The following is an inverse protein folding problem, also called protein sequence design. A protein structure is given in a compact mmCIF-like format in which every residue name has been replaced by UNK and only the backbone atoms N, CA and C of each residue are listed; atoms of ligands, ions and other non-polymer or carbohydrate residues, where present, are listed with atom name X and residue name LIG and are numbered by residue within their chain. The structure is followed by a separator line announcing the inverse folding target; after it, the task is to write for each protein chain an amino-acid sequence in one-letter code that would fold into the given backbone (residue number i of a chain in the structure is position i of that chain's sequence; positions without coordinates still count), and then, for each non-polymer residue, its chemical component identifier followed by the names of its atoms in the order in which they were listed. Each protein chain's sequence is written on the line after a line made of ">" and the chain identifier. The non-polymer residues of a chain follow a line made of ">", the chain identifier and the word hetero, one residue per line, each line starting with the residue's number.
data_IF_262727114735
#
_entry.id   IF_262727114735
#
_cell.length_a   1.000
_cell.length_b   1.000
_cell.length_c   1.000
_cell.angle_alpha   90.00
_cell.angle_beta   90.00
_cell.angle_gamma   90.00
#
_symmetry.space_group_name_H-M   'P 1'
#
loop_
_entity.id
_entity.type
_entity.pdbx_description
1 polymer ?
#
# COMPACT_ATOMS: atom_id res chain seq x y z
N UNK A 1 -23.23 28.10 41.75
CA UNK A 1 -22.57 29.34 40.84
C UNK A 1 -21.87 28.63 40.24
N UNK A 2 -22.61 27.75 38.95
CA UNK A 2 -22.21 27.42 37.61
C UNK A 2 -21.92 29.31 36.66
N UNK A 3 -20.64 28.73 36.18
CA UNK A 3 -20.17 29.77 35.65
C UNK A 3 -20.60 29.32 34.10
N UNK A 4 -20.94 29.76 33.04
CA UNK A 4 -21.61 28.99 31.93
C UNK A 4 -20.11 30.00 30.84
N UNK A 5 -18.96 28.93 30.17
CA UNK A 5 -18.37 29.08 29.24
C UNK A 5 -19.35 29.53 27.86
N UNK A 6 -19.67 30.46 27.30
CA UNK A 6 -20.04 31.02 25.67
C UNK A 6 -18.71 30.38 24.68
N UNK A 7 -19.26 29.63 24.19
CA UNK A 7 -18.64 29.22 22.76
C UNK A 7 -19.25 30.21 21.57
N UNK A 8 -17.94 31.04 20.48
CA UNK A 8 -18.40 32.04 19.75
C UNK A 8 -18.61 31.64 19.18
N UNK A 9 -19.71 32.43 17.98
CA UNK A 9 -21.02 31.85 17.00
C UNK A 9 -20.28 31.75 15.41
N UNK A 10 -20.69 30.76 14.73
CA UNK A 10 -20.25 30.81 13.45
C UNK A 10 -20.11 32.23 12.54
N UNK A 11 -20.49 33.18 13.15
CA UNK A 11 -20.23 34.61 11.99
C UNK A 11 -18.71 34.87 12.34
N UNK A 12 -18.12 34.54 13.65
CA UNK A 12 -16.42 35.45 13.90
C UNK A 12 -15.64 34.35 13.23
N UNK A 13 -15.86 33.31 12.69
CA UNK A 13 -14.91 32.73 12.65
C UNK A 13 -14.62 32.63 10.93
N UNK A 14 -15.71 33.37 9.91
CA UNK A 14 -16.03 33.82 8.70
C UNK A 14 -14.93 34.86 8.24
N UNK A 15 -14.82 35.39 9.14
CA UNK A 15 -13.52 37.01 8.77
C UNK A 15 -11.79 36.86 8.69
N UNK A 16 -11.88 35.43 8.93
CA UNK A 16 -10.09 34.77 8.78
C UNK A 16 -9.52 34.44 7.24
N UNK A 17 -10.37 34.01 6.43
CA UNK A 17 -10.30 33.37 4.88
C UNK A 17 -10.55 34.38 3.95
N UNK A 18 -9.28 35.60 3.41
CA UNK A 18 -9.81 36.63 2.18
C UNK A 18 -9.00 37.65 2.20
N UNK A 19 -7.31 37.36 1.60
CA UNK A 19 -6.89 37.94 1.16
C UNK A 19 -5.65 37.28 -0.06
N UNK A 20 -5.15 37.68 -0.67
CA UNK A 20 -4.82 37.14 -2.00
C UNK A 20 -3.44 36.65 -2.07
N UNK A 21 -2.42 35.81 -2.35
CA UNK A 21 -1.36 35.80 -2.72
C UNK A 21 -1.28 34.21 -3.35
N UNK A 22 -1.43 34.72 -4.55
CA UNK A 22 -0.97 33.33 -5.77
C UNK A 22 0.32 33.17 -5.96
N UNK A 23 1.09 32.42 -5.52
CA UNK A 23 2.06 31.92 -5.60
C UNK A 23 2.34 30.12 -6.74
N UNK A 24 2.06 30.01 -7.86
CA UNK A 24 2.27 29.11 -8.38
C UNK A 24 3.51 29.07 -8.50
N UNK A 25 4.09 27.57 -7.94
CA UNK A 25 4.75 26.54 -8.55
C UNK A 25 4.97 25.65 -9.56
N UNK A 26 5.50 26.28 -10.69
CA UNK A 26 5.35 25.49 -11.99
C UNK A 26 6.72 24.38 -11.20
N UNK A 27 6.52 22.95 -11.42
CA UNK A 27 7.97 22.42 -11.28
C UNK A 27 8.29 21.15 -12.41
N UNK A 28 8.87 22.36 -13.48
CA UNK A 28 9.60 21.84 -14.59
C UNK A 28 10.54 20.55 -14.50
N UNK A 29 10.24 19.17 -14.76
CA UNK A 29 11.28 17.86 -14.83
C UNK A 29 11.38 17.83 -16.29
N UNK A 30 12.81 18.54 -16.50
CA UNK A 30 12.95 18.38 -17.84
C UNK A 30 14.84 17.11 -17.13
N UNK A 31 15.25 16.16 -18.04
CA UNK A 31 16.22 15.46 -17.74
C UNK A 31 17.46 16.40 -17.55
N UNK A 32 18.47 15.69 -16.75
CA UNK A 32 19.77 15.52 -17.34
C UNK A 32 19.99 14.28 -16.06
N UNK A 33 20.78 13.59 -16.51
CA UNK A 33 22.05 12.92 -16.13
C UNK A 33 23.28 13.36 -15.19
N UNK A 34 23.82 12.67 -14.19
CA UNK A 34 24.96 12.53 -13.59
C UNK A 34 25.63 11.66 -12.94
N UNK A 35 25.68 10.60 -13.40
CA UNK A 35 26.44 9.43 -12.94
C UNK A 35 27.81 9.70 -11.80
N UNK A 36 27.42 10.13 -10.43
CA UNK A 36 28.79 10.18 -9.53
C UNK A 36 29.51 8.53 -9.48
N UNK A 37 30.84 8.69 -8.98
CA UNK A 37 31.52 7.70 -9.08
C UNK A 37 31.56 7.33 -7.37
N UNK A 38 31.87 6.06 -7.26
CA UNK A 38 32.14 5.42 -5.94
C UNK A 38 33.05 4.18 -6.12
N UNK A 39 34.24 4.27 -5.72
CA UNK A 39 35.28 3.30 -6.15
C UNK A 39 35.24 1.78 -5.63
N UNK A 40 35.55 0.91 -6.70
CA UNK A 40 35.86 -0.84 -5.79
C UNK A 40 36.87 -1.28 -5.43
N UNK A 41 37.50 -0.51 -4.36
CA UNK A 41 39.16 -1.24 -3.95
C UNK A 41 38.44 -2.78 -2.88
N UNK A 42 39.24 -3.69 -3.39
CA UNK A 42 38.94 -5.05 -2.33
C UNK A 42 38.82 -5.75 -2.51
N UNK A 43 38.51 -6.94 -3.50
CA UNK A 43 38.12 -8.38 -2.95
C UNK A 43 39.46 -9.21 -4.37
N UNK A 44 40.74 -9.06 -3.68
CA UNK A 44 41.61 -9.74 -4.42
C UNK A 44 41.03 -11.51 -4.04
N UNK A 45 41.85 -11.97 -4.73
CA UNK A 45 42.44 -13.36 -4.80
C UNK A 45 41.21 -14.63 -5.38
N UNK A 46 41.30 -15.04 -6.50
CA UNK A 46 40.93 -16.09 -6.81
C UNK A 46 41.30 -16.66 -8.73
N UNK A 47 43.03 -17.25 -8.41
CA UNK A 47 43.32 -17.64 -9.29
C UNK A 47 43.38 -18.42 -10.22
N UNK A 48 43.15 -18.89 -11.57
CA UNK A 48 43.42 -19.84 -11.94
C UNK A 48 43.59 -19.22 -13.49
N UNK A 49 44.26 -19.90 -14.15
CA UNK A 49 45.17 -19.48 -15.62
C UNK A 49 45.05 -20.59 -16.58
N UNK A 50 44.52 -20.11 -17.78
CA UNK A 50 44.61 -21.01 -19.16
C UNK A 50 44.67 -20.47 -20.07
N UNK A 51 45.79 -19.64 -20.27
CA UNK A 51 46.16 -19.10 -21.46
C UNK A 51 47.11 -20.13 -22.35
N UNK A 52 46.82 -20.58 -23.39
CA UNK A 52 47.18 -21.37 -24.37
C UNK A 52 46.67 -22.08 -25.41
N UNK A 53 45.96 -21.05 -26.02
CA UNK A 53 44.23 -21.53 -26.62
C UNK A 53 44.48 -20.29 -28.10
N UNK A 54 44.87 -19.45 -28.43
CA UNK A 54 44.46 -18.29 -29.28
C UNK A 54 45.49 -17.73 -29.95
N UNK A 55 46.65 -19.38 -30.24
CA UNK A 55 47.47 -18.56 -31.28
C UNK A 55 47.73 -19.67 -32.49
N UNK A 56 46.65 -19.84 -33.15
CA UNK A 56 46.68 -20.98 -34.43
C UNK A 56 45.76 -20.39 -35.16
N UNK A 57 44.97 -19.66 -35.08
CA UNK A 57 43.85 -18.84 -36.17
C UNK A 57 44.10 -17.74 -37.04
N UNK A 58 45.22 -17.44 -36.53
CA UNK A 58 46.04 -15.91 -37.17
C UNK A 58 46.51 -16.15 -38.58
N UNK A 59 46.75 -17.52 -38.95
CA UNK A 59 47.51 -17.98 -40.36
C UNK A 59 46.84 -18.53 -41.94
N UNK A 60 45.49 -18.23 -41.32
CA UNK A 60 44.82 -18.63 -42.99
C UNK A 60 43.83 -17.56 -43.31
N UNK A 61 44.02 -16.04 -42.59
CA UNK A 61 43.16 -15.07 -43.46
C UNK A 61 44.04 -14.06 -44.44
N UNK A 62 45.62 -14.29 -44.49
CA UNK A 62 46.11 -13.38 -45.15
C UNK A 62 46.98 -13.49 -46.50
N UNK A 63 45.81 -14.33 -47.71
CA UNK A 63 46.40 -14.64 -48.66
C UNK A 63 45.12 -14.79 -49.75
N UNK A 64 44.93 -13.49 -49.87
CA UNK A 64 44.43 -13.06 -51.36
C UNK A 64 44.36 -11.99 -51.58
N UNK A 65 45.45 -10.83 -52.43
CA UNK A 65 45.21 -9.73 -52.64
C UNK A 65 44.07 -9.56 -53.93
N UNK A 66 43.63 -8.26 -54.21
CA UNK A 66 44.56 -7.38 -54.67
C UNK A 66 43.51 -6.03 -54.52
N UNK A 67 44.49 -5.09 -54.30
CA UNK A 67 44.30 -3.80 -54.76
C UNK A 67 44.29 -3.14 -55.99
N UNK A 68 42.92 -2.66 -56.57
CA UNK A 68 43.42 -1.65 -57.77
C UNK A 68 42.65 -1.08 -57.98
N UNK A 69 42.51 0.42 -56.98
CA UNK A 69 43.91 1.82 -57.08
C UNK A 69 42.40 2.47 -58.45
N UNK A 70 41.99 3.65 -58.65
CA UNK A 70 41.67 4.76 -59.14
C UNK A 70 40.48 4.40 -60.11
N UNK A 71 39.98 5.27 -60.04
CA UNK A 71 39.22 6.43 -60.96
C UNK A 71 37.98 6.70 -60.73
N UNK A 72 37.97 8.12 -60.32
CA UNK A 72 37.59 9.35 -60.72
C UNK A 72 36.30 9.13 -60.06
N UNK A 73 35.83 10.60 -59.08
CA UNK A 73 35.52 11.99 -58.80
C UNK A 73 33.95 12.02 -60.57
N UNK A 74 32.81 12.50 -59.89
CA UNK A 74 31.63 12.73 -60.83
C UNK A 74 30.44 11.76 -60.79
N UNK A 75 29.37 12.10 -60.27
CA UNK A 75 28.57 12.82 -60.48
C UNK A 75 27.45 12.53 -60.97
N UNK A 76 25.73 12.84 -60.79
CA UNK A 76 24.90 12.40 -61.32
C UNK A 76 24.26 10.75 -61.35
N UNK A 77 22.86 11.37 -60.12
CA UNK A 77 21.36 10.95 -60.88
C UNK A 77 21.36 9.75 -61.09
N UNK A 78 19.81 9.51 -59.63
CA UNK A 78 19.54 7.85 -60.23
C UNK A 78 18.50 7.32 -59.44
N UNK A 79 17.33 8.40 -59.01
CA UNK A 79 16.20 7.56 -57.71
C UNK A 79 15.72 6.82 -58.76
N UNK A 80 15.67 5.44 -58.03
CA UNK A 80 15.62 4.34 -58.65
C UNK A 80 14.05 3.88 -57.96
N UNK A 81 12.97 3.97 -58.62
CA UNK A 81 11.71 3.79 -58.19
C UNK A 81 11.64 2.14 -58.13
N UNK A 82 12.13 1.13 -57.59
CA UNK A 82 12.50 -0.12 -57.47
C UNK A 82 13.19 -0.50 -55.91
N UNK A 83 12.51 -0.25 -54.98
CA UNK A 83 12.82 -0.33 -53.87
C UNK A 83 11.34 -0.61 -52.40
N UNK A 84 9.87 -0.84 -53.40
CA UNK A 84 8.53 0.00 -52.35
C UNK A 84 8.43 -1.37 -51.10
N UNK A 85 9.22 -2.70 -51.65
CA UNK A 85 8.90 -4.33 -51.09
C UNK A 85 9.65 -4.34 -49.25
N UNK A 86 11.08 -3.51 -49.44
CA UNK A 86 11.68 -3.84 -48.39
C UNK A 86 10.94 -2.92 -46.97
N UNK A 87 9.94 -1.62 -47.04
CA UNK A 87 9.37 -0.96 -45.98
C UNK A 87 8.34 -2.12 -45.74
N UNK A 88 7.47 -2.70 -47.18
CA UNK A 88 6.34 -3.48 -47.19
C UNK A 88 6.09 -4.58 -46.34
N UNK A 89 7.39 -5.36 -46.31
CA UNK A 89 7.62 -6.45 -45.33
C UNK A 89 7.76 -6.22 -44.25
N UNK A 90 8.54 -5.13 -43.62
CA UNK A 90 8.79 -4.65 -42.22
C UNK A 90 7.27 -3.90 -41.52
N UNK A 91 7.20 -3.43 -41.93
CA UNK A 91 5.00 -3.18 -41.73
C UNK A 91 4.56 -4.74 -41.74
N UNK A 92 4.66 -5.49 -42.66
CA UNK A 92 3.77 -6.75 -42.37
C UNK A 92 4.59 -7.67 -41.05
N UNK A 93 5.53 -7.86 -41.05
CA UNK A 93 5.91 -8.53 -39.95
C UNK A 93 5.73 -7.60 -38.10
N UNK A 94 5.83 -6.57 -37.84
CA UNK A 94 5.13 -5.64 -37.42
C UNK A 94 3.73 -5.91 -36.65
N UNK A 95 2.87 -6.02 -38.21
CA UNK A 95 1.54 -6.35 -37.88
C UNK A 95 1.26 -7.19 -37.54
N UNK A 96 2.17 -8.40 -37.30
CA UNK A 96 2.07 -10.21 -37.28
C UNK A 96 2.70 -10.03 -35.99
N UNK A 97 3.19 -9.10 -35.22
CA UNK A 97 3.88 -8.72 -33.74
C UNK A 97 2.95 -8.83 -33.09
N UNK A 98 2.16 -8.28 -33.30
CA UNK A 98 1.00 -7.51 -32.93
C UNK A 98 -0.20 -8.34 -32.99
N UNK A 99 -0.28 -9.14 -32.60
CA UNK A 99 -1.20 -10.27 -33.17
C UNK A 99 -2.92 -9.40 -31.80
N UNK A 100 -3.88 -10.31 -32.58
CA UNK A 100 -5.22 -9.63 -31.85
C UNK A 100 -4.97 -10.05 -30.16
N UNK A 101 -5.03 -8.78 -29.76
CA UNK A 101 -5.08 -8.81 -27.99
C UNK A 101 -6.46 -9.86 -28.23
N UNK A 102 -6.50 -10.58 -27.02
CA UNK A 102 -7.94 -11.66 -26.49
C UNK A 102 -8.34 -10.29 -25.66
N UNK A 103 -9.22 -9.19 -26.69
CA UNK A 103 -10.48 -8.70 -25.32
C UNK A 103 -11.54 -9.89 -24.92
N UNK A 104 -10.94 -11.03 -24.41
CA UNK A 104 -12.00 -11.88 -23.49
C UNK A 104 -11.70 -11.29 -22.19
N UNK A 105 -12.51 -10.46 -21.93
CA UNK A 105 -13.16 -10.34 -20.45
C UNK A 105 -14.86 -11.20 -21.60
N UNK A 106 -14.71 -12.74 -21.34
CA UNK A 106 -15.46 -13.46 -21.37
C UNK A 106 -16.36 -12.92 -20.11
N UNK A 107 -17.68 -12.88 -20.51
CA UNK A 107 -18.71 -12.35 -19.66
C UNK A 107 -18.63 -13.47 -18.91
N UNK A 108 -18.38 -13.31 -17.31
CA UNK A 108 -17.54 -13.86 -16.11
C UNK A 108 -19.25 -13.95 -15.59
N UNK A 109 -20.20 -15.49 -15.64
CA UNK A 109 -21.20 -15.68 -15.21
C UNK A 109 -22.05 -14.78 -13.67
N UNK A 110 -22.89 -14.19 -13.25
CA UNK A 110 -23.08 -13.78 -12.55
C UNK A 110 -22.65 -14.23 -10.85
N UNK A 111 -22.81 -15.45 -11.16
CA UNK A 111 -22.04 -16.25 -9.72
C UNK A 111 -20.71 -16.43 -9.44
N UNK A 112 -19.64 -16.18 -10.70
CA UNK A 112 -18.40 -16.18 -10.55
C UNK A 112 -18.26 -14.49 -10.20
N UNK A 113 -18.36 -13.91 -10.46
CA UNK A 113 -18.82 -12.17 -9.57
C UNK A 113 -19.06 -11.89 -8.91
N UNK A 114 -20.19 -13.11 -8.16
CA UNK A 114 -20.57 -13.03 -6.96
C UNK A 114 -19.37 -13.44 -5.56
N UNK A 115 -18.59 -14.49 -5.96
CA UNK A 115 -17.99 -15.28 -5.68
C UNK A 115 -16.72 -14.82 -5.27
N UNK A 116 -16.12 -13.71 -6.34
CA UNK A 116 -15.15 -13.23 -6.40
C UNK A 116 -15.01 -11.80 -6.00
N UNK A 117 -16.04 -11.31 -5.90
CA UNK A 117 -15.93 -9.39 -5.40
C UNK A 117 -16.69 -9.70 -4.35
N UNK A 118 -17.88 -10.27 -4.25
CA UNK A 118 -18.83 -9.99 -2.76
C UNK A 118 -19.24 -10.78 -1.94
N UNK A 119 -18.97 -12.10 -2.27
CA UNK A 119 -19.07 -13.59 -1.24
C UNK A 119 -18.29 -13.25 0.27
N UNK A 120 -17.27 -12.07 0.12
CA UNK A 120 -16.26 -11.95 1.02
C UNK A 120 -16.68 -11.47 2.00
N UNK A 121 -17.92 -9.87 1.80
CA UNK A 121 -18.88 -9.55 2.35
C UNK A 121 -20.20 -9.61 3.11
N UNK A 122 -20.81 -10.31 1.97
CA UNK A 122 -22.59 -10.40 1.65
C UNK A 122 -22.45 -11.97 1.61
N UNK A 123 -23.51 -12.81 2.06
CA UNK A 123 -23.82 -13.96 2.65
C UNK A 123 -25.24 -13.98 1.50
N UNK A 124 -25.67 -15.37 1.01
CA UNK A 124 -27.32 -15.29 0.62
C UNK A 124 -27.67 -16.17 1.62
N UNK A 125 -28.76 -16.33 2.48
CA UNK A 125 -28.91 -17.10 3.46
C UNK A 125 -28.00 -17.75 4.43
N UNK A 126 -27.07 -16.97 4.50
CA UNK A 126 -26.31 -17.31 5.93
C UNK A 126 -26.11 -16.35 6.92
N UNK A 127 -26.76 -15.45 6.48
CA UNK A 127 -26.45 -14.34 7.99
C UNK A 127 -25.82 -12.89 7.40
N UNK A 128 -25.35 -12.37 8.58
CA UNK A 128 -24.49 -11.11 8.40
C UNK A 128 -22.94 -11.95 8.32
N UNK A 129 -21.93 -11.31 7.60
CA UNK A 129 -20.78 -11.28 7.50
C UNK A 129 -20.47 -10.16 7.56
N UNK A 130 -19.47 -9.25 6.46
CA UNK A 130 -19.32 -7.97 6.78
C UNK A 130 -20.35 -6.74 6.55
N UNK A 131 -21.06 -7.13 5.41
CA UNK A 131 -22.32 -6.50 5.22
C UNK A 131 -23.86 -7.56 5.56
N UNK A 132 -25.21 -6.89 5.21
CA UNK A 132 -26.49 -7.72 4.83
C UNK A 132 -25.96 -8.56 4.29
N UNK A 133 -27.32 -9.79 4.80
CA UNK A 133 -27.37 -10.71 4.04
C UNK A 133 -28.65 -10.39 2.67
N UNK A 134 -28.02 -11.10 1.17
CA UNK A 134 -28.64 -10.49 0.63
C UNK A 134 -29.76 -11.55 0.26
N UNK A 135 -30.29 -12.28 0.76
CA UNK A 135 -31.55 -13.22 0.26
C UNK A 135 -32.50 -12.36 0.58
N UNK A 136 -33.28 -12.65 -0.45
CA UNK A 136 -34.83 -11.68 -0.76
C UNK A 136 -34.31 -10.52 -0.96
N UNK A 137 -32.94 -9.89 -1.38
CA UNK A 137 -32.88 -8.66 -1.20
C UNK A 137 -33.92 -7.62 -2.34
N UNK A 138 -34.28 -8.54 -3.36
CA UNK A 138 -34.88 -8.19 -4.53
C UNK A 138 -37.14 -7.75 -3.86
N UNK A 139 -36.87 -8.44 -2.90
CA UNK A 139 -38.26 -7.96 -2.15
C UNK A 139 -38.44 -7.00 -1.45
N UNK A 140 -37.39 -6.44 -0.69
CA UNK A 140 -37.19 -5.46 0.14
C UNK A 140 -36.73 -3.72 -0.82
N UNK A 141 -36.28 -4.08 -1.88
CA UNK A 141 -35.79 -3.15 -2.96
C UNK A 141 -36.08 -3.08 -3.89
N UNK A 142 -36.28 -2.09 -5.01
CA UNK A 142 -36.05 -2.06 -6.34
C UNK A 142 -34.82 -2.34 -7.02
N UNK A 143 -35.20 -2.54 -7.99
CA UNK A 143 -33.78 -2.85 -9.07
C UNK A 143 -32.83 -2.15 -9.49
N UNK A 144 -33.63 -0.93 -9.61
CA UNK A 144 -33.02 0.66 -10.11
C UNK A 144 -32.03 0.75 -8.78
N UNK A 145 -32.69 0.61 -7.83
CA UNK A 145 -31.99 1.43 -6.30
C UNK A 145 -31.17 -0.05 -6.12
N UNK A 146 -31.11 -1.20 -5.92
CA UNK A 146 -29.79 -2.12 -6.19
C UNK A 146 -28.48 -1.43 -7.45
N UNK A 147 -29.22 -0.88 -8.65
CA UNK A 147 -28.06 -1.35 -9.55
C UNK A 147 -27.14 0.39 -8.88
N UNK A 148 -27.74 0.96 -8.46
CA UNK A 148 -27.36 2.75 -8.15
C UNK A 148 -26.72 2.24 -7.07
N UNK A 149 -26.74 2.06 -5.62
CA UNK A 149 -26.27 1.32 -4.98
C UNK A 149 -24.87 0.59 -4.75
N UNK A 150 -25.19 -0.48 -5.80
CA UNK A 150 -23.91 -0.91 -6.12
C UNK A 150 -22.90 -0.44 -6.85
N UNK A 151 -23.44 0.64 -8.22
CA UNK A 151 -22.26 1.05 -8.81
C UNK A 151 -21.43 2.23 -7.71
N UNK A 152 -22.28 2.84 -6.84
CA UNK A 152 -21.50 4.13 -5.93
C UNK A 152 -22.95 4.20 -4.53
N UNK A 153 -22.30 3.45 -3.43
CA UNK A 153 -23.30 3.22 -2.17
C UNK A 153 -22.90 4.66 -1.66
N UNK A 154 -22.01 5.34 -1.89
CA UNK A 154 -21.06 6.42 -0.83
C UNK A 154 -21.81 7.54 -1.41
N UNK A 155 -22.46 7.72 -2.71
CA UNK A 155 -23.61 8.81 -3.19
C UNK A 155 -24.73 8.81 -3.06
N UNK A 156 -25.02 7.22 -2.72
CA UNK A 156 -26.06 6.99 -2.65
C UNK A 156 -26.63 7.61 -0.54
N UNK A 157 -25.77 7.42 -0.33
CA UNK A 157 -25.35 7.36 1.69
C UNK A 157 -25.38 9.37 1.35
N UNK A 158 -24.36 9.98 0.65
CA UNK A 158 -24.71 11.37 0.35
C UNK A 158 -25.62 12.75 0.22
N UNK A 159 -26.04 11.08 -0.93
CA UNK A 159 -27.63 11.92 -1.31
C UNK A 159 -28.87 12.06 -0.54
N UNK A 160 -28.51 11.64 1.15
CA UNK A 160 -29.55 11.67 2.32
C UNK A 160 -30.65 10.23 2.04
N UNK A 161 -30.98 9.23 1.41
CA UNK A 161 -31.42 7.80 0.80
C UNK A 161 -31.50 7.76 2.50
N UNK A 162 -32.89 7.56 3.09
CA UNK A 162 -32.94 7.10 4.45
C UNK A 162 -32.64 5.98 4.81
N UNK A 163 -33.10 4.95 3.98
CA UNK A 163 -32.68 3.30 3.60
C UNK A 163 -30.93 2.54 3.89
N UNK A 164 -30.56 4.01 2.82
CA UNK A 164 -29.11 3.53 2.58
C UNK A 164 -28.55 4.08 4.07
N UNK A 165 -28.44 5.09 4.58
CA UNK A 165 -28.39 5.50 5.53
C UNK A 165 -28.18 4.86 6.75
N UNK A 166 -29.49 4.16 7.30
CA UNK A 166 -30.02 3.37 8.42
C UNK A 166 -28.61 2.28 7.94
N UNK A 167 -28.93 1.44 7.12
CA UNK A 167 -27.84 0.70 6.53
C UNK A 167 -26.52 1.01 7.44
N UNK A 168 -25.96 2.12 6.60
CA UNK A 168 -24.38 2.66 7.09
C UNK A 168 -23.87 2.72 8.44
N UNK A 169 -25.00 3.22 8.72
CA UNK A 169 -25.23 3.06 10.16
C UNK A 169 -25.31 1.98 11.35
N UNK A 170 -25.99 1.00 10.72
CA UNK A 170 -26.37 -0.39 11.16
C UNK A 170 -25.13 -1.41 11.31
N UNK A 171 -24.00 -1.10 10.22
CA UNK A 171 -23.15 -1.80 9.46
C UNK A 171 -22.28 -0.81 9.73
N UNK A 172 -21.88 -0.61 11.12
CA UNK A 172 -20.50 0.38 11.57
C UNK A 172 -19.80 1.49 10.63
N UNK A 173 -20.53 2.02 9.71
CA UNK A 173 -20.53 2.79 8.97
C UNK A 173 -18.78 2.32 7.83
N UNK A 174 -18.98 0.92 7.83
CA UNK A 174 -17.88 0.53 7.10
C UNK A 174 -18.54 0.91 5.39
N UNK A 175 -17.44 1.56 4.86
CA UNK A 175 -17.85 1.93 3.63
C UNK A 175 -18.29 0.59 2.66
N UNK A 176 -18.53 0.95 1.91
CA UNK A 176 -18.95 -0.62 0.80
C UNK A 176 -18.06 -0.41 -0.34
N UNK A 177 -17.10 -0.84 -0.85
CA UNK A 177 -16.23 -0.49 -1.96
C UNK A 177 -17.35 -0.35 -3.17
N UNK A 178 -16.96 1.04 -4.24
CA UNK A 178 -17.25 1.59 -5.44
C UNK A 178 -16.83 1.16 -6.48
N UNK A 179 -17.30 0.71 -8.21
CA UNK A 179 -16.62 0.58 -9.00
C UNK A 179 -15.64 -0.88 -9.34
N UNK A 180 -15.77 -2.06 -8.69
CA UNK A 180 -15.78 -3.31 -8.67
C UNK A 180 -16.01 -3.69 -9.59
N UNK A 181 -17.10 -3.40 -10.33
CA UNK A 181 -17.58 -4.10 -11.68
C UNK A 181 -18.53 -3.22 -12.58
N UNK A 182 -19.12 -3.26 -13.72
CA UNK A 182 -19.61 -2.85 -14.97
C UNK A 182 -21.13 -2.97 -14.47
N UNK A 183 -21.67 -1.61 -15.33
CA UNK A 183 -23.49 -1.59 -15.15
C UNK A 183 -23.85 -3.04 -15.68
N UNK A 184 -23.02 -3.97 -17.12
CA UNK A 184 -23.41 -5.22 -17.10
C UNK A 184 -23.27 -6.15 -16.07
N UNK A 185 -22.55 -5.86 -15.31
CA UNK A 185 -21.67 -7.31 -14.45
C UNK A 185 -22.65 -7.04 -13.21
N UNK A 186 -23.14 -5.43 -12.95
CA UNK A 186 -23.91 -5.72 -11.96
C UNK A 186 -25.24 -6.32 -12.12
N UNK A 187 -25.78 -6.32 -13.49
CA UNK A 187 -27.18 -6.56 -13.43
C UNK A 187 -27.20 -8.46 -13.50
N UNK A 188 -26.00 -9.11 -14.13
CA UNK A 188 -25.78 -10.54 -13.73
C UNK A 188 -25.86 -11.11 -12.57
N UNK A 189 -24.82 -10.15 -11.56
CA UNK A 189 -24.72 -10.57 -10.57
C UNK A 189 -25.96 -10.57 -9.56
N UNK A 190 -26.84 -9.26 -10.01
CA UNK A 190 -28.27 -8.95 -9.21
C UNK A 190 -29.35 -10.40 -10.12
N UNK A 191 -28.59 -10.48 -11.11
CA UNK A 191 -29.64 -11.72 -11.62
C UNK A 191 -29.54 -13.04 -10.91
N UNK A 192 -28.04 -13.29 -10.82
CA UNK A 192 -27.70 -14.69 -9.72
C UNK A 192 -28.20 -14.25 -8.36
N UNK A 193 -28.00 -13.23 -7.74
CA UNK A 193 -28.60 -13.67 -6.27
C UNK A 193 -30.28 -13.44 -6.04
N UNK A 194 -31.40 -13.21 -6.89
CA UNK A 194 -32.47 -12.93 -7.38
C UNK A 194 -33.13 -15.04 -7.29
N UNK A 195 -31.79 -15.57 -7.88
CA UNK A 195 -31.99 -16.92 -8.41
C UNK A 195 -31.75 -17.67 -7.10
N UNK A 196 -30.71 -17.14 -7.08
CA UNK A 196 -30.09 -17.75 -5.22
C UNK A 196 -30.73 -17.76 -3.83
N UNK A 197 -31.52 -16.36 -3.85
CA UNK A 197 -32.40 -16.32 -2.97
C UNK A 197 -33.41 -17.41 -2.91
N UNK A 198 -34.47 -17.28 -4.13
CA UNK A 198 -35.52 -18.30 -4.31
C UNK A 198 -35.18 -19.52 -4.64
N UNK A 199 -33.50 -20.37 -4.80
CA UNK A 199 -32.96 -21.94 -4.60
C UNK A 199 -33.43 -22.19 -3.12
N UNK A 200 -33.55 -21.43 -1.53
CA UNK A 200 -33.40 -21.60 -0.72
C UNK A 200 -32.08 -22.12 -0.45
N UNK A 201 -30.77 -21.50 -0.36
CA UNK A 201 -29.71 -22.29 -0.98
C UNK A 201 -29.11 -22.93 0.29
N UNK A 202 -29.28 -24.36 0.27
CA UNK A 202 -28.80 -25.28 0.57
C UNK A 202 -27.57 -25.84 -0.03
N UNK A 203 -27.32 -25.27 -1.49
CA UNK A 203 -26.28 -25.62 -1.66
C UNK A 203 -24.86 -24.67 -1.97
N UNK A 204 -24.89 -23.27 -1.54
CA UNK A 204 -23.91 -22.60 -1.84
C UNK A 204 -23.60 -22.39 -0.83
N UNK A 205 -22.92 -23.16 0.19
CA UNK A 205 -22.78 -23.34 1.62
C UNK A 205 -21.55 -24.34 1.76
N UNK A 206 -20.94 -25.22 0.89
CA UNK A 206 -20.27 -26.02 1.06
C UNK A 206 -18.80 -25.08 0.98
N UNK A 207 -18.70 -24.16 0.81
CA UNK A 207 -17.54 -22.89 0.84
C UNK A 207 -17.24 -22.02 1.98
N UNK A 208 -18.27 -21.43 2.58
CA UNK A 208 -18.03 -21.23 3.54
C UNK A 208 -19.20 -21.07 4.75
N UNK A 209 -19.89 -22.25 4.78
CA UNK A 209 -20.31 -22.93 6.22
C UNK A 209 -19.45 -22.46 6.62
N UNK A 210 -19.49 -21.41 8.59
CA UNK A 210 -18.89 -21.36 9.21
C UNK A 210 -18.85 -22.60 10.44
N UNK A 211 -17.64 -23.73 9.76
CA UNK A 211 -17.05 -24.69 11.09
C UNK A 211 -15.92 -23.39 12.14
N UNK A 212 -16.61 -23.44 13.01
CA UNK A 212 -15.60 -23.13 14.29
C UNK A 212 -14.21 -23.55 14.07
N UNK A 213 -12.97 -23.32 13.94
CA UNK A 213 -11.83 -23.14 13.19
C UNK A 213 -11.63 -24.76 13.82
N UNK A 214 -11.21 -25.79 12.85
CA UNK A 214 -10.27 -27.10 13.00
C UNK A 214 -8.98 -27.04 13.50
N UNK A 215 -8.38 -25.84 14.15
CA UNK A 215 -7.25 -25.66 15.03
C UNK A 215 -7.37 -24.61 16.02
N UNK A 216 -7.65 -24.86 17.29
CA UNK A 216 -7.52 -23.42 18.49
C UNK A 216 -6.33 -23.33 17.97
N UNK A 217 -6.30 -22.10 17.88
CA UNK A 217 -4.97 -21.02 18.22
C UNK A 217 -3.83 -21.06 19.26
N UNK A 218 -3.12 -21.24 18.29
CA UNK A 218 -1.76 -21.25 20.33
C UNK A 218 -1.27 -20.08 20.17
N UNK A 219 -0.61 -19.82 20.96
CA UNK A 219 0.56 -18.75 21.44
C UNK A 219 1.48 -18.37 20.66
N UNK A 220 1.93 -19.48 20.03
CA UNK A 220 2.83 -20.01 18.30
C UNK A 220 2.11 -18.78 17.80
N UNK A 221 1.35 -19.22 17.27
CA UNK A 221 0.20 -18.93 16.30
C UNK A 221 0.09 -17.24 16.39
N UNK A 222 0.20 -16.97 17.59
CA UNK A 222 -0.48 -15.36 18.00
C UNK A 222 0.84 -14.95 17.85
N UNK A 223 1.66 -15.59 18.05
CA UNK A 223 3.29 -14.85 17.99
C UNK A 223 4.26 -14.66 16.66
N UNK A 224 3.57 -15.78 15.33
CA UNK A 224 3.82 -15.42 13.99
C UNK A 224 2.62 -14.46 13.65
N UNK A 225 1.80 -14.40 14.36
CA UNK A 225 0.67 -13.54 13.90
C UNK A 225 1.61 -12.34 13.87
N UNK A 226 1.66 -11.48 15.28
CA UNK A 226 1.88 -10.22 15.40
C UNK A 226 3.66 -10.33 14.30
N UNK A 227 4.47 -11.16 14.43
CA UNK A 227 5.42 -10.97 13.53
C UNK A 227 4.93 -10.65 11.86
N UNK A 228 4.39 -11.39 11.66
CA UNK A 228 3.48 -10.66 10.45
C UNK A 228 3.68 -9.65 10.18
N UNK A 229 2.75 -9.31 11.11
CA UNK A 229 1.75 -7.93 11.24
C UNK A 229 2.89 -7.02 10.92
N UNK A 230 3.95 -7.19 12.07
CA UNK A 230 5.19 -5.79 12.38
C UNK A 230 6.24 -6.33 11.74
N UNK A 231 6.17 -7.21 10.46
CA UNK A 231 7.22 -7.10 9.33
C UNK A 231 8.54 -8.13 10.04
N UNK A 232 8.79 -8.44 11.26
CA UNK A 232 9.84 -9.14 11.52
C UNK A 232 9.98 -10.76 10.59
N UNK A 233 8.62 -10.90 10.53
CA UNK A 233 8.84 -12.07 9.66
C UNK A 233 8.12 -11.62 8.22
N UNK A 234 8.88 -12.02 6.95
CA UNK A 234 8.40 -12.23 5.48
C UNK A 234 7.33 -12.99 5.39
N UNK A 235 5.75 -12.34 4.51
CA UNK A 235 5.59 -12.72 3.44
C UNK A 235 5.64 -13.86 2.65
N UNK A 236 5.14 -15.00 2.69
CA UNK A 236 5.74 -15.77 1.60
C UNK A 236 5.90 -15.40 0.30
N UNK A 237 4.72 -14.25 0.04
CA UNK A 237 4.43 -14.09 -1.52
C UNK A 237 5.01 -12.59 -1.48
N UNK A 238 5.62 -12.10 -0.86
CA UNK A 238 6.12 -10.76 -0.83
C UNK A 238 5.35 -9.64 -0.73
N UNK A 239 4.04 -10.23 0.05
CA UNK A 239 3.72 -8.81 0.20
C UNK A 239 4.03 -7.74 1.28
N UNK A 240 2.84 -6.40 1.19
CA UNK A 240 3.71 -5.79 1.92
C UNK A 240 3.62 -5.84 3.73
N UNK A 241 4.13 -5.53 4.63
CA UNK A 241 3.50 -5.79 5.93
C UNK A 241 2.67 -5.17 6.63
N UNK A 242 1.44 -5.40 7.00
CA UNK A 242 0.61 -4.47 7.77
C UNK A 242 0.98 -3.36 8.66
N UNK A 243 1.84 -3.24 9.52
CA UNK A 243 2.46 -2.66 10.75
C UNK A 243 2.44 -1.12 9.64
N UNK A 244 2.65 -1.12 8.22
CA UNK A 244 3.37 -0.22 7.24
C UNK A 244 1.80 1.04 7.20
N UNK A 245 0.75 0.54 6.93
CA UNK A 245 -0.64 1.31 6.96
C UNK A 245 -1.22 1.18 8.13
N UNK A 246 -1.37 -0.22 9.07
CA UNK A 246 -2.09 0.01 9.88
C UNK A 246 -1.75 -0.13 11.27
N UNK A 247 -2.03 0.63 12.13
CA UNK A 247 -2.03 0.27 13.51
C UNK A 247 -2.86 -0.26 14.52
N UNK A 248 -1.96 -1.43 15.75
CA UNK A 248 -2.52 -2.17 16.92
C UNK A 248 -2.02 -1.75 18.12
N UNK A 249 -2.96 -1.09 18.85
CA UNK A 249 -2.49 -0.76 20.17
C UNK A 249 -2.54 -2.46 21.04
N UNK A 250 -0.88 -2.44 21.37
CA UNK A 250 -0.05 -4.03 21.73
C UNK A 250 1.08 -3.73 22.71
N UNK A 251 1.35 -3.66 23.47
CA UNK A 251 2.82 -3.97 24.57
C UNK A 251 3.53 -4.13 23.46
N UNK A 252 3.23 -5.51 22.54
CA UNK A 252 4.65 -5.46 21.60
C UNK A 252 4.85 -4.95 19.96
N UNK A 253 3.78 -3.85 19.82
CA UNK A 253 4.38 -3.08 18.79
C UNK A 253 4.38 -1.54 19.17
N UNK A 254 5.57 -1.44 18.50
CA UNK A 254 5.71 0.08 18.14
C UNK A 254 5.56 0.85 17.82
N UNK A 255 4.21 0.84 17.91
CA UNK A 255 3.14 1.62 16.81
C UNK A 255 3.35 1.53 15.15
N UNK A 256 2.17 1.43 14.68
CA UNK A 256 1.66 1.42 13.41
C UNK A 256 1.48 2.34 12.41
N UNK A 257 1.27 1.95 11.04
CA UNK A 257 1.17 3.77 10.25
C UNK A 257 -0.59 4.06 10.57
N UNK A 258 -0.42 5.19 10.40
CA UNK A 258 -1.57 6.39 10.59
C UNK A 258 -1.99 6.07 9.67
N UNK A 259 -1.72 5.73 7.80
CA UNK A 259 -2.60 5.75 6.84
C UNK A 259 -3.75 4.84 6.60
N UNK A 260 -4.24 3.85 6.88
CA UNK A 260 -5.16 3.24 7.31
C UNK A 260 -6.06 2.59 8.75
N UNK A 261 -7.14 2.33 8.53
CA UNK A 261 -8.21 2.64 9.91
C UNK A 261 -7.29 1.04 11.12
N UNK A 262 -7.08 1.67 12.14
CA UNK A 262 -6.27 1.22 13.46
C UNK A 262 -7.35 0.10 13.86
N UNK A 263 -6.77 -1.48 13.75
CA UNK A 263 -7.10 -2.71 14.06
C UNK A 263 -6.97 -3.31 15.04
N UNK A 264 -7.22 -2.68 16.38
CA UNK A 264 -7.20 -2.87 17.56
C UNK A 264 -8.44 -3.74 17.84
N UNK A 265 -9.75 -2.94 17.75
CA UNK A 265 -11.24 -3.14 17.91
C UNK A 265 -12.03 -4.09 16.55
N UNK A 266 -10.88 -4.82 15.71
CA UNK A 266 -12.02 -5.04 14.59
C UNK A 266 -12.47 -6.30 14.40
N UNK A 267 -11.94 -7.37 15.61
CA UNK A 267 -12.39 -8.72 16.18
C UNK A 267 -14.25 -8.29 16.82
N UNK A 268 -14.11 -6.98 17.38
CA UNK A 268 -15.81 -6.63 18.28
C UNK A 268 -16.32 -6.03 17.24
N UNK A 269 -15.80 -5.72 15.80
CA UNK A 269 -17.01 -4.80 14.77
C UNK A 269 -17.23 -5.86 13.84
N UNK A 270 -15.77 -6.97 13.33
CA UNK A 270 -16.35 -7.28 12.30
C UNK A 270 -16.88 -9.12 12.39
N UNK A 271 -15.95 -9.24 13.36
CA UNK A 271 -15.88 -10.57 13.88
C UNK A 271 -14.90 -11.39 12.85
N UNK A 272 -14.81 -13.06 13.59
CA UNK A 272 -13.39 -13.95 12.68
C UNK A 272 -13.81 -13.97 11.38
N UNK A 273 -14.97 -14.12 11.15
CA UNK A 273 -15.36 -14.54 9.51
C UNK A 273 -15.12 -13.09 8.49
N UNK A 274 -15.69 -11.89 9.61
CA UNK A 274 -14.91 -10.99 8.54
C UNK A 274 -13.84 -10.48 8.20
N UNK A 275 -13.10 -10.21 9.22
CA UNK A 275 -11.79 -10.66 9.59
C UNK A 275 -10.50 -10.93 8.36
N UNK A 276 -11.34 -12.39 8.68
CA UNK A 276 -10.53 -13.16 7.18
C UNK A 276 -11.23 -12.89 5.77
N UNK A 277 -12.22 -12.78 5.58
CA UNK A 277 -13.06 -12.07 4.14
C UNK A 277 -12.53 -10.93 3.62
N UNK A 278 -11.97 -10.08 4.77
CA UNK A 278 -10.94 -8.90 4.22
C UNK A 278 -9.89 -9.47 4.13
N UNK A 279 -8.65 -10.30 5.17
CA UNK A 279 -7.33 -10.73 4.45
C UNK A 279 -7.20 -11.83 3.42
N UNK A 280 -8.42 -12.20 2.88
CA UNK A 280 -8.25 -13.06 2.21
C UNK A 280 -8.67 -12.79 0.59
N UNK A 281 -9.69 -11.80 0.49
CA UNK A 281 -9.81 -10.79 -0.78
C UNK A 281 -9.34 -9.61 -0.99
N UNK A 282 -8.73 -8.80 0.06
CA UNK A 282 -8.38 -7.55 0.09
C UNK A 282 -9.20 -6.46 -0.56
N UNK A 283 -10.37 -6.08 -0.33
CA UNK A 283 -11.26 -5.63 -1.04
C UNK A 283 -11.32 -3.94 -1.31
N UNK A 284 -10.31 -3.48 -0.45
CA UNK A 284 -10.08 -2.12 -0.50
C UNK A 284 -9.31 -1.39 -1.70
N UNK A 285 -9.64 -1.06 -2.47
CA UNK A 285 -8.72 0.02 -4.01
C UNK A 285 -7.19 -0.19 -3.11
N UNK A 286 -6.50 0.29 -2.41
CA UNK A 286 -5.10 0.53 -1.77
C UNK A 286 -4.92 -0.83 -1.44
N UNK A 287 -5.53 -1.74 -0.42
CA UNK A 287 -5.32 -3.26 -0.28
C UNK A 287 -5.20 -4.32 -1.69
N UNK A 288 -5.87 -4.08 -2.25
CA UNK A 288 -6.05 -4.59 -3.96
C UNK A 288 -5.18 -3.90 -4.41
N UNK A 289 -4.19 -2.90 -4.81
CA UNK A 289 -3.30 -2.46 -5.36
C UNK A 289 -2.46 -2.85 -5.13
N UNK A 290 -1.85 -3.57 -3.16
CA UNK A 290 -0.69 -3.25 -2.38
C UNK A 290 -0.57 -5.07 -2.86
N UNK A 291 -1.59 -5.80 -2.70
CA UNK A 291 -1.61 -7.18 -2.32
C UNK A 291 -1.58 -7.59 -4.05
N UNK A 292 -1.97 -7.32 -5.03
CA UNK A 292 -1.39 -7.68 -6.55
C UNK A 292 -0.56 -8.92 -6.61
N UNK A 293 -1.03 -9.94 -6.96
CA UNK A 293 -0.31 -11.15 -7.51
C UNK A 293 0.57 -11.47 -6.11
N UNK A 294 0.14 -10.92 -4.76
CA UNK A 294 0.84 -11.28 -3.58
C UNK A 294 -0.61 -11.80 -2.73
N UNK A 295 -1.01 -12.61 -2.68
CA UNK A 295 -2.25 -13.46 -1.94
C UNK A 295 -0.95 -13.87 -0.78
N UNK A 296 -2.14 -13.13 0.52
CA UNK A 296 -1.53 -13.82 1.39
C UNK A 296 -1.83 -15.78 1.34
N UNK A 297 -1.46 -16.42 2.29
CA UNK A 297 -1.68 -17.71 2.58
C UNK A 297 -2.46 -18.01 3.64
N UNK A 298 -3.69 -19.48 3.36
CA UNK A 298 -3.87 -19.75 4.61
C UNK A 298 -3.71 -19.46 5.97
N UNK A 299 -2.32 -20.19 6.25
CA UNK A 299 -1.65 -19.79 7.61
C UNK A 299 -1.07 -19.02 7.97
N UNK A 300 -0.68 -17.80 7.02
CA UNK A 300 -0.70 -16.63 7.69
C UNK A 300 -2.17 -15.83 7.39
N UNK A 301 -3.41 -15.70 7.13
CA UNK A 301 -3.97 -15.44 7.39
C UNK A 301 -4.77 -15.97 8.80
N UNK A 302 -4.31 -17.33 8.96
CA UNK A 302 -4.46 -17.67 10.32
C UNK A 302 -4.23 -17.21 11.33
N UNK A 303 -2.82 -17.17 11.86
CA UNK A 303 -1.64 -16.48 11.99
C UNK A 303 -2.06 -15.01 12.39
N UNK A 304 -2.35 -14.14 11.70
CA UNK A 304 -2.61 -13.02 11.77
C UNK A 304 -4.06 -13.02 12.26
N UNK A 305 -5.20 -13.65 12.11
CA UNK A 305 -6.71 -13.44 12.85
C UNK A 305 -6.13 -14.17 14.28
N UNK A 306 -5.39 -14.74 14.40
CA UNK A 306 -5.31 -15.27 16.23
C UNK A 306 -5.03 -13.99 16.68
N UNK A 307 -3.65 -13.38 16.01
CA UNK A 307 -2.53 -11.77 16.56
C UNK A 307 -3.68 -10.94 16.71
N UNK A 308 -4.87 -11.05 15.68
CA UNK A 308 -6.08 -9.45 16.11
C UNK A 308 -6.91 -9.69 16.75
N UNK A 309 -7.42 -10.91 16.76
CA UNK A 309 -8.36 -11.72 18.26
C UNK A 309 -7.81 -11.50 19.30
N UNK A 310 -6.97 -11.85 19.67
CA UNK A 310 -5.76 -11.62 20.88
C UNK A 310 -5.81 -10.48 21.41
N UNK A 311 -5.44 -9.26 19.91
CA UNK A 311 -5.50 -7.99 20.53
C UNK A 311 -6.53 -7.33 20.63
N UNK A 312 -7.52 -7.60 20.23
CA UNK A 312 -9.13 -7.38 20.76
C UNK A 312 -9.26 -7.92 21.45
N UNK A 313 -8.99 -9.25 22.15
CA UNK A 313 -9.58 -9.37 23.56
C UNK A 313 -8.73 -8.86 24.51
N UNK A 314 -7.40 -8.28 24.11
CA UNK A 314 -6.77 -7.82 25.34
C UNK A 314 -6.77 -6.13 25.50
N UNK A 315 -7.23 -5.31 24.52
CA UNK A 315 -7.56 -4.38 24.26
C UNK A 315 -7.75 -3.28 25.70
N UNK A 316 -8.63 -4.02 26.26
CA UNK A 316 -9.59 -3.72 27.46
C UNK A 316 -8.34 -3.50 28.80
N UNK A 317 -7.33 -4.18 28.82
CA UNK A 317 -6.20 -4.44 30.10
C UNK A 317 -4.59 -3.76 29.38
N UNK A 318 -4.49 -3.58 28.02
CA UNK A 318 -3.14 -2.72 27.41
C UNK A 318 -3.76 -0.97 27.18
N UNK A 319 -3.02 -0.50 28.21
CA UNK A 319 -2.94 0.79 28.31
C UNK A 319 -1.65 0.98 27.62
N UNK A 320 -2.12 1.71 26.08
CA UNK A 320 -1.46 2.48 25.20
C UNK A 320 -0.05 2.47 25.91
N UNK A 321 0.90 1.98 25.56
CA UNK A 321 2.63 2.91 26.51
C UNK A 321 2.75 4.29 25.58
N UNK A 322 2.92 5.17 26.27
CA UNK A 322 3.04 6.43 25.95
C UNK A 322 4.90 6.69 26.12
N UNK A 323 5.15 6.65 24.90
CA UNK A 323 6.68 6.32 24.73
C UNK A 323 6.94 7.84 24.43
N UNK A 324 6.09 9.06 24.15
CA UNK A 324 6.12 10.39 23.69
C UNK A 324 6.38 11.16 25.28
N UNK A 325 5.55 11.18 26.53
CA UNK A 325 5.98 11.82 27.92
C UNK A 325 7.56 11.22 27.94
N UNK A 326 7.75 9.79 28.13
CA UNK A 326 8.80 8.90 28.46
C UNK A 326 10.18 9.36 27.95
N UNK A 327 9.91 9.76 26.83
CA UNK A 327 11.29 9.78 25.63
C UNK A 327 11.64 11.32 26.07
N UNK A 328 10.62 11.95 26.22
CA UNK A 328 10.70 13.82 26.39
C UNK A 328 11.36 13.85 27.80
N UNK A 329 10.80 13.23 28.42
CA UNK A 329 11.46 13.18 30.16
C UNK A 329 12.80 13.12 30.30
N UNK A 330 12.87 11.83 29.73
CA UNK A 330 14.62 11.04 29.42
C UNK A 330 15.75 12.02 28.86
N UNK A 331 15.17 12.37 27.76
CA UNK A 331 15.85 13.72 27.01
C UNK A 331 15.89 15.03 28.36
N UNK A 332 15.02 15.58 28.57
CA UNK A 332 15.42 16.50 29.38
C UNK A 332 15.85 16.27 30.87
N UNK A 333 16.09 15.03 31.31
CA UNK A 333 16.45 14.47 32.45
C UNK A 333 17.94 14.11 32.05
N UNK A 334 18.62 13.86 31.15
CA UNK A 334 19.68 13.92 30.13
C UNK A 334 20.26 14.61 29.77
N UNK A 335 19.93 15.79 29.02
CA UNK A 335 20.12 17.28 29.28
C UNK A 335 20.94 18.09 30.29
N UNK A 336 19.76 18.11 31.39
CA UNK A 336 20.05 18.84 32.86
C UNK A 336 21.48 17.69 33.19
N UNK A 337 21.64 16.63 32.85
CA UNK A 337 22.66 15.91 33.69
C UNK A 337 24.07 16.06 32.95
N UNK A 338 23.74 16.29 31.42
CA UNK A 338 24.66 16.78 30.77
C UNK A 338 25.40 18.49 30.93
N UNK A 339 24.39 19.29 31.07
CA UNK A 339 24.58 20.74 31.25
C UNK A 339 25.33 20.97 32.43
N UNK A 340 24.70 20.11 33.60
CA UNK A 340 24.84 20.11 35.11
C UNK A 340 26.71 19.43 35.00
N UNK A 341 27.05 18.88 34.25
CA UNK A 341 28.58 17.88 34.29
C UNK A 341 29.43 18.51 33.40
N UNK A 342 28.93 19.86 31.90
CA UNK A 342 29.23 20.50 31.39
C UNK A 342 29.90 21.86 32.29
N UNK A 343 28.95 22.16 33.08
CA UNK A 343 29.16 23.21 34.07
C UNK A 343 30.07 23.59 35.42
N UNK A 344 30.11 21.93 35.89
CA UNK A 344 31.46 21.12 36.74
C UNK A 344 33.09 21.31 35.96
N UNK A 345 32.53 21.02 34.95
CA UNK A 345 33.64 20.77 34.03
C UNK A 345 34.40 22.43 34.16
N UNK A 346 33.34 23.34 33.70
CA UNK A 346 33.39 24.74 33.42
C UNK A 346 34.14 25.66 34.47
N UNK A 347 33.88 25.26 36.18
CA UNK A 347 34.32 25.67 37.03
C UNK A 347 35.74 25.45 36.72
N UNK A 348 36.72 25.08 36.70
CA UNK A 348 37.80 25.27 36.26
C UNK A 348 38.38 26.05 35.37
N UNK A 349 37.87 26.59 34.59
CA UNK A 349 38.64 27.14 33.63
C UNK A 349 38.70 28.46 34.36
N UNK A 350 39.85 28.85 34.04
CA UNK A 350 40.67 30.49 34.31
C UNK A 350 39.81 31.43 33.91
N UNK A 351 39.44 32.32 34.93
CA UNK A 351 38.61 33.32 34.51
C UNK A 351 38.90 34.87 34.06
N UNK A 352 40.39 34.38 34.60
CA UNK A 352 41.72 35.89 33.88
C UNK A 352 42.14 35.65 32.31
N UNK A 353 42.04 36.00 31.68
CA UNK A 353 42.66 36.44 30.94
C UNK A 353 44.35 35.77 30.84
N UNK A 354 45.00 35.18 29.70
CA UNK A 354 46.87 34.88 29.76
C UNK A 354 47.26 36.23 30.51
N UNK A 355 47.22 37.22 29.69
CA UNK A 355 47.88 38.75 29.94
C UNK A 355 46.77 39.77 30.91
N UNK A 356 46.36 39.27 31.69
CA UNK A 356 45.29 39.99 32.54
C UNK A 356 46.53 40.96 33.51
N UNK A 357 47.40 40.34 33.81
CA UNK A 357 48.39 40.82 34.92
C UNK A 357 48.77 42.13 34.02
N UNK A 358 49.12 41.63 33.02
CA UNK A 358 49.76 43.10 31.98
C UNK A 358 48.84 44.42 31.94
N UNK A 359 47.80 43.72 31.47
CA UNK A 359 46.94 45.04 31.37
C UNK A 359 46.54 45.53 32.55
N UNK A 360 46.14 45.34 33.73
CA UNK A 360 46.21 45.11 34.79
C UNK A 360 47.49 46.82 35.13
N UNK A 361 48.90 46.48 35.02
CA UNK A 361 49.78 46.99 35.24
C UNK A 361 49.76 48.71 33.75
N UNK A 362 48.70 48.37 33.26
CA UNK A 362 49.00 49.22 32.01
C UNK A 362 48.16 50.23 32.30
N UNK A 363 47.17 49.70 32.99
CA UNK A 363 45.96 50.39 33.52
C UNK A 363 46.27 51.63 34.90
N UNK A 364 47.39 50.51 35.81
CA UNK A 364 47.72 51.55 36.76
C UNK A 364 48.71 52.64 36.54
N UNK A 365 49.56 52.52 35.53
CA UNK A 365 50.12 53.42 35.20
C UNK A 365 50.13 54.86 34.25
N UNK A 366 48.40 54.81 33.83
CA UNK A 366 48.07 56.04 33.75
C UNK A 366 47.51 56.49 34.65
#
# INVERSE_FOLDING_TARGET
>A
MQSSIEQPTEAEVAKAQGGPNSLQFEVNWGEKLCFGVIPRALVKDGFFKWHKFSRLLDSFVARIGVLDMIRRTNMITGFSTKRWWVPALGVFTIVLWMGPVPESRAAESGEQLFQGKCASCHSIGGGKIVGPDLAGVHDRRSQEWLEKFVKSPQSVIESGDPDAVAIYEKFNKFPMPAGLITDKEIKEVLAYIKVASAAGSGETQAAVAVKKPEKVATKEDITRGLNLFQGKARFENAGPTCISCHDVKNDAVIGGGVLAKELTTVFSELGGPGVRAILGGAPFPVMEAAYKDKALTKTEVFSLVAFLESADEQHAYQKPRDYGTGLLLSGIIGAFILFGFYSLLWLRRRKDSVNQKIYDRQVKSE
#
